data_IF_390667929771
#
_entry.id   IF_390667929771
#
_cell.length_a   1.000
_cell.length_b   1.000
_cell.length_c   1.000
_cell.angle_alpha   90.00
_cell.angle_beta   90.00
_cell.angle_gamma   90.00
#
_symmetry.space_group_name_H-M   'P 1'
#
loop_
_entity.id
_entity.type
_entity.pdbx_description
1 polymer ?
#
# COMPACT_ATOMS: atom_id res chain seq x y z
N UNK A 1 2.45 12.17 -6.69
CA UNK A 1 2.02 13.52 -5.66
C UNK A 1 1.11 14.16 -6.84
N UNK A 2 0.12 15.06 -6.43
CA UNK A 2 -0.67 15.46 -6.94
C UNK A 2 0.00 16.22 -8.23
N UNK A 3 -0.19 16.06 -9.53
CA UNK A 3 0.76 16.25 -10.92
C UNK A 3 1.84 15.69 -11.52
N UNK A 4 2.01 14.27 -10.85
CA UNK A 4 3.02 13.39 -11.41
C UNK A 4 2.45 12.55 -12.28
N UNK A 5 3.31 12.27 -13.31
CA UNK A 5 2.64 11.53 -14.64
C UNK A 5 2.53 10.13 -14.59
N UNK A 6 1.64 9.37 -14.73
CA UNK A 6 1.97 7.92 -14.55
C UNK A 6 1.26 7.61 -16.34
N UNK A 7 2.40 6.90 -16.52
CA UNK A 7 2.14 5.96 -17.69
C UNK A 7 1.26 4.87 -17.80
N UNK A 8 0.48 4.55 -18.15
CA UNK A 8 -0.64 3.11 -18.22
C UNK A 8 -0.03 2.70 -19.70
N UNK A 9 0.69 1.60 -19.74
CA UNK A 9 0.98 0.71 -20.97
C UNK A 9 0.20 -0.77 -21.02
N UNK A 10 -0.74 -0.52 -21.55
CA UNK A 10 -1.33 -1.93 -21.64
C UNK A 10 -1.00 -2.75 -22.71
N UNK A 11 -0.43 -2.61 -24.09
CA UNK A 11 -0.37 -3.20 -24.72
C UNK A 11 1.30 -4.25 -23.96
N UNK A 12 2.35 -3.31 -23.45
CA UNK A 12 3.51 -3.88 -22.90
C UNK A 12 3.12 -4.06 -21.25
N UNK A 13 1.73 -4.20 -20.94
CA UNK A 13 1.50 -4.69 -18.86
C UNK A 13 2.02 -3.68 -18.44
N UNK A 14 2.70 -2.48 -18.30
CA UNK A 14 3.29 -1.94 -17.65
C UNK A 14 2.63 0.10 -16.96
N UNK A 15 2.90 -0.29 -15.99
CA UNK A 15 2.29 0.73 -15.42
C UNK A 15 4.12 1.68 -14.30
N UNK A 16 4.21 3.40 -15.16
CA UNK A 16 5.34 3.32 -14.49
C UNK A 16 4.97 5.04 -14.22
N UNK A 17 5.26 5.10 -12.83
CA UNK A 17 5.73 6.73 -12.57
C UNK A 17 6.72 7.56 -12.88
N UNK A 18 6.12 8.42 -13.98
CA UNK A 18 7.60 8.94 -14.79
C UNK A 18 7.98 10.51 -13.79
N UNK A 19 8.54 9.96 -13.11
CA UNK A 19 9.67 10.46 -12.50
C UNK A 19 11.23 10.02 -11.71
N UNK A 20 12.11 10.31 -11.52
CA UNK A 20 13.37 10.14 -11.98
C UNK A 20 14.01 8.91 -10.36
N UNK A 21 14.69 7.87 -10.13
CA UNK A 21 14.56 6.81 -9.24
C UNK A 21 14.75 8.00 -7.84
N UNK A 22 16.38 8.59 -8.11
CA UNK A 22 16.30 9.69 -7.05
C UNK A 22 15.54 10.67 -6.08
N UNK A 23 14.05 11.08 -7.63
CA UNK A 23 13.37 11.39 -6.70
C UNK A 23 12.09 10.45 -5.99
N UNK A 24 12.61 9.54 -6.62
CA UNK A 24 11.26 8.41 -5.50
C UNK A 24 11.71 7.83 -4.45
N UNK A 25 13.29 7.47 -4.55
CA UNK A 25 14.34 7.45 -3.49
C UNK A 25 13.99 8.54 -2.04
N UNK A 26 14.21 10.05 -3.00
CA UNK A 26 14.12 11.17 -2.01
C UNK A 26 12.77 11.20 -1.22
N UNK A 27 11.55 10.93 -2.20
CA UNK A 27 10.10 10.65 -1.73
C UNK A 27 9.76 9.41 -0.51
N UNK A 28 10.31 8.66 -0.67
CA UNK A 28 10.03 7.26 0.65
C UNK A 28 10.70 7.24 1.89
N UNK A 29 12.53 8.07 1.29
CA UNK A 29 13.14 8.39 2.83
C UNK A 29 11.90 9.87 3.63
N UNK A 30 11.55 10.59 3.13
CA UNK A 30 10.79 11.74 3.65
C UNK A 30 9.31 11.12 4.16
N UNK A 31 8.92 10.19 3.11
CA UNK A 31 7.43 9.59 3.78
C UNK A 31 7.66 8.73 5.28
N UNK A 32 8.88 7.66 5.05
CA UNK A 32 9.34 6.66 6.20
C UNK A 32 9.48 7.13 7.53
N UNK A 33 10.01 8.72 7.73
CA UNK A 33 10.17 9.70 8.32
C UNK A 33 8.63 10.00 8.93
N UNK A 34 7.51 10.45 8.31
CA UNK A 34 6.16 10.90 8.37
C UNK A 34 5.28 9.28 8.67
N UNK A 35 5.97 8.29 8.15
CA UNK A 35 4.53 6.99 8.75
C UNK A 35 3.85 6.50 7.41
N UNK A 36 3.67 5.72 7.35
CA UNK A 36 2.36 4.63 6.47
C UNK A 36 1.46 4.75 7.14
N UNK A 37 0.44 5.93 7.50
CA UNK A 37 -0.60 6.07 8.39
C UNK A 37 -1.43 6.65 7.13
N UNK A 38 -2.71 7.04 7.23
CA UNK A 38 -3.81 7.78 6.60
C UNK A 38 -3.64 9.02 6.96
N UNK A 39 -3.41 10.13 6.04
CA UNK A 39 -3.05 11.58 6.74
C UNK A 39 -3.99 11.93 6.97
N UNK A 40 -5.27 11.99 6.45
CA UNK A 40 -6.95 12.43 7.00
C UNK A 40 -7.33 11.35 7.95
N UNK A 41 -8.15 12.20 8.63
CA UNK A 41 -9.07 11.43 9.81
C UNK A 41 -10.10 10.72 9.11
N UNK A 42 -10.45 9.63 8.70
CA UNK A 42 -11.74 9.19 7.76
C UNK A 42 -12.71 8.66 8.69
N UNK A 43 -14.05 9.10 8.97
CA UNK A 43 -14.64 7.88 10.00
C UNK A 43 -15.18 7.01 9.09
N UNK A 44 -14.67 5.81 9.69
CA UNK A 44 -15.12 4.80 9.07
C UNK A 44 -15.11 3.40 10.30
N UNK A 45 -16.43 3.04 10.11
CA UNK A 45 -16.84 1.89 11.09
C UNK A 45 -15.99 0.67 10.57
N UNK A 46 -14.84 0.79 11.62
CA UNK A 46 -13.80 -0.41 11.94
C UNK A 46 -14.41 -1.71 12.73
N UNK A 47 -15.04 -2.41 12.18
CA UNK A 47 -15.84 -3.31 13.21
C UNK A 47 -14.75 -4.31 13.68
N UNK A 48 -14.90 -4.94 14.60
CA UNK A 48 -13.76 -5.82 14.93
C UNK A 48 -13.23 -7.48 14.32
N UNK A 49 -14.21 -7.83 12.98
CA UNK A 49 -13.98 -8.45 12.22
C UNK A 49 -12.86 -7.83 11.34
N UNK A 50 -13.32 -6.63 10.89
CA UNK A 50 -12.29 -5.75 10.05
C UNK A 50 -10.86 -5.96 10.28
N UNK A 51 -10.64 -5.77 11.67
CA UNK A 51 -9.42 -5.74 12.01
C UNK A 51 -9.00 -6.80 11.90
N UNK A 52 -9.83 -8.18 12.24
CA UNK A 52 -8.85 -9.38 12.06
C UNK A 52 -9.01 -9.44 11.05
N UNK A 53 -9.60 -9.41 9.90
CA UNK A 53 -8.79 -9.58 8.40
C UNK A 53 -7.72 -8.55 8.11
N UNK A 54 -7.71 -7.44 8.31
CA UNK A 54 -6.51 -6.86 7.84
C UNK A 54 -5.26 -7.25 8.50
N UNK A 55 -5.21 -7.86 9.76
CA UNK A 55 -4.07 -8.40 10.36
C UNK A 55 -3.52 -9.79 9.56
N UNK A 56 -4.80 -10.35 8.93
CA UNK A 56 -3.85 -11.75 8.04
C UNK A 56 -4.29 -11.70 6.95
N UNK A 57 -4.81 -10.57 6.15
CA UNK A 57 -4.76 -10.51 4.73
C UNK A 57 -3.42 -10.41 3.95
N UNK A 58 -3.13 -11.25 3.18
CA UNK A 58 -1.82 -11.33 2.49
C UNK A 58 -2.02 -10.44 1.16
N UNK A 59 -1.24 -9.85 0.49
CA UNK A 59 -0.86 -8.95 -0.44
C UNK A 59 -1.85 -9.35 -1.80
N UNK A 60 -2.57 -8.79 -2.82
CA UNK A 60 -3.37 -8.97 -3.68
C UNK A 60 -2.50 -9.63 -4.82
N UNK A 61 -1.70 -10.01 -4.82
CA UNK A 61 -0.98 -10.64 -5.89
C UNK A 61 -0.94 -11.76 -5.33
N UNK A 62 -0.91 -12.36 -4.34
CA UNK A 62 -1.19 -13.83 -3.78
C UNK A 62 -2.50 -14.01 -3.73
N UNK A 63 -3.68 -13.17 -3.79
CA UNK A 63 -4.92 -14.18 -4.01
C UNK A 63 -5.69 -13.19 -2.61
N UNK A 64 -4.71 -12.11 -1.99
CA UNK A 64 -5.46 -11.88 -0.59
C UNK A 64 -6.48 -13.18 -0.04
N UNK A 65 -5.51 -13.66 0.81
CA UNK A 65 -5.63 -15.07 1.06
C UNK A 65 -5.15 -14.74 3.01
N UNK A 66 -5.86 -15.01 3.50
CA UNK A 66 -6.05 -15.73 5.18
C UNK A 66 -4.43 -15.68 5.10
N UNK A 67 -3.54 -15.57 5.98
CA UNK A 67 -2.42 -16.08 6.22
C UNK A 67 -2.20 -16.67 7.72
N UNK A 68 -2.84 -17.94 8.25
CA UNK A 68 -3.40 -18.34 9.29
C UNK A 68 -2.07 -18.71 10.23
N UNK A 69 -0.53 -18.70 10.08
CA UNK A 69 0.62 -19.01 10.50
C UNK A 69 0.58 -16.92 11.19
N UNK A 70 0.43 -16.11 11.03
CA UNK A 70 0.18 -15.19 11.49
C UNK A 70 -0.33 -15.42 13.31
N UNK A 71 -1.33 -16.07 13.15
CA UNK A 71 -1.99 -16.44 14.58
C UNK A 71 -1.17 -17.63 15.65
N UNK A 72 -0.05 -18.24 14.95
CA UNK A 72 0.53 -19.36 15.38
C UNK A 72 1.72 -18.64 16.00
N UNK A 73 2.22 -17.64 15.70
CA UNK A 73 3.18 -16.62 16.44
C UNK A 73 3.11 -15.36 17.36
N UNK A 74 1.41 -15.53 17.71
CA UNK A 74 0.71 -14.68 18.35
C UNK A 74 0.84 -15.08 19.80
#
# INVERSE_FOLDING_TARGET
QDGDKVLIDIPNRSINLLISDEELAARRVEQDKKGWKPVEKRPRKVTTALKAYALLATSADKGAVRNKAMLDGL
#
